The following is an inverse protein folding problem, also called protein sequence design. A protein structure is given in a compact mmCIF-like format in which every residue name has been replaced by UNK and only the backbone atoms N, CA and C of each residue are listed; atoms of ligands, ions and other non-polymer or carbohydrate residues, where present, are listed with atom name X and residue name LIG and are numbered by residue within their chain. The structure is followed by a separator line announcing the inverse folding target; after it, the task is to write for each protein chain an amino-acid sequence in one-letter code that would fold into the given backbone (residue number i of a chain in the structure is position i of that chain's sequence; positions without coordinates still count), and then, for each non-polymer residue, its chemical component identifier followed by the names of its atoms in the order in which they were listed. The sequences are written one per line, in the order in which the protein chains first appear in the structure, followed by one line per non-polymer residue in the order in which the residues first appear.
data_IF_879596350186
#
_entry.id   IF_879596350186
#
_cell.length_a   1.000
_cell.length_b   1.000
_cell.length_c   1.000
_cell.angle_alpha   90.00
_cell.angle_beta   90.00
_cell.angle_gamma   90.00
#
_symmetry.space_group_name_H-M   'P 1'
#
loop_
_entity.id
_entity.type
_entity.pdbx_description
1 polymer ?
#
# COMPACT_ATOMS: atom_id res chain seq x y z
N UNK A 1 -3.11 -1.86 -18.09
CA UNK A 1 -4.46 -2.20 -17.36
C UNK A 1 -4.57 -1.77 -15.95
N UNK A 2 -5.72 -1.52 -15.38
CA UNK A 2 -6.05 -0.58 -14.08
C UNK A 2 -6.32 -1.47 -13.31
N UNK A 3 -5.69 -1.38 -11.92
CA UNK A 3 -6.02 -1.98 -11.05
C UNK A 3 -5.96 -0.59 -9.46
N UNK A 4 -7.30 -1.17 -8.76
CA UNK A 4 -7.55 -0.72 -7.38
C UNK A 4 -7.64 -1.89 -6.60
N UNK A 5 -6.70 -1.46 -5.53
CA UNK A 5 -7.06 -1.81 -3.99
C UNK A 5 -7.71 -1.15 -2.65
N UNK A 6 -8.26 -1.69 -2.02
CA UNK A 6 -8.84 -0.97 -0.96
C UNK A 6 -7.16 -1.57 0.30
N UNK A 7 -7.19 -0.24 0.93
CA UNK A 7 -6.29 -0.20 2.12
C UNK A 7 -6.73 0.41 3.17
N UNK A 8 -7.75 -0.12 4.16
CA UNK A 8 -8.26 0.07 5.20
C UNK A 8 -7.88 1.35 6.52
N UNK A 9 -6.38 1.08 6.12
CA UNK A 9 -5.46 1.31 6.87
C UNK A 9 -4.24 2.75 6.53
N UNK A 10 -4.99 3.20 4.97
CA UNK A 10 -4.37 4.62 4.23
C UNK A 10 -5.06 6.17 5.43
N UNK A 11 -5.33 5.57 6.09
CA UNK A 11 -5.56 6.90 6.94
C UNK A 11 -5.04 7.27 8.14
N UNK A 12 -4.30 6.21 8.48
CA UNK A 12 -3.02 6.35 9.64
C UNK A 12 -2.04 6.89 8.64
N UNK A 13 -1.76 7.56 9.23
CA UNK A 13 -0.25 8.78 9.15
C UNK A 13 0.34 9.09 7.30
N UNK A 14 1.89 8.79 7.49
CA UNK A 14 2.29 9.12 6.11
C UNK A 14 2.52 7.70 4.84
N UNK A 15 1.20 6.86 5.57
CA UNK A 15 1.14 5.78 4.54
C UNK A 15 0.91 5.32 3.14
N UNK A 16 -0.05 6.63 2.65
CA UNK A 16 -0.22 7.10 1.21
C UNK A 16 1.20 7.36 0.89
N UNK A 17 1.69 8.62 1.44
CA UNK A 17 3.21 8.82 0.91
C UNK A 17 4.26 7.42 0.60
N UNK A 18 4.28 7.02 1.61
CA UNK A 18 5.28 5.63 1.67
C UNK A 18 4.92 4.22 0.30
N UNK A 19 3.46 4.22 0.34
CA UNK A 19 2.91 3.03 -0.76
C UNK A 19 3.72 3.79 -1.97
N UNK A 20 2.83 4.86 -2.03
CA UNK A 20 3.31 5.70 -3.47
C UNK A 20 4.27 5.67 -3.99
N UNK A 21 5.21 6.18 -3.37
CA UNK A 21 6.73 6.22 -3.43
C UNK A 21 7.19 4.17 -3.90
N UNK A 22 7.30 3.14 -2.49
CA UNK A 22 7.53 2.07 -3.27
C UNK A 22 6.48 1.83 -4.26
N UNK A 23 5.48 1.82 -4.79
CA UNK A 23 4.60 1.82 -6.14
C UNK A 23 5.54 2.49 -7.38
N UNK A 24 5.77 3.50 -7.33
CA UNK A 24 6.42 4.45 -8.12
C UNK A 24 7.98 3.84 -8.38
N UNK A 25 8.51 3.10 -7.74
CA UNK A 25 9.97 2.16 -8.28
C UNK A 25 9.70 1.31 -9.24
N UNK A 26 8.68 0.34 -8.86
CA UNK A 26 8.41 -0.79 -9.80
C UNK A 26 8.14 -0.27 -11.05
N UNK A 27 8.92 -0.96 -12.19
CA UNK A 27 9.06 -0.85 -13.33
C UNK A 27 7.55 -0.90 -14.56
N UNK A 28 7.23 -0.32 -15.24
CA UNK A 28 5.45 -0.96 -15.73
C UNK A 28 4.32 -0.20 -15.11
N UNK A 29 4.60 -0.15 -13.60
CA UNK A 29 3.67 0.93 -13.13
C UNK A 29 3.52 2.70 -13.09
N UNK A 30 2.16 3.39 -13.70
CA UNK A 30 2.12 4.30 -13.82
C UNK A 30 0.77 4.87 -13.18
N UNK A 31 0.64 6.25 -13.59
CA UNK A 31 -1.08 6.85 -12.56
C UNK A 31 -1.29 6.37 -11.54
N UNK A 32 -0.49 6.66 -10.70
CA UNK A 32 -0.63 5.82 -9.35
C UNK A 32 -1.48 7.23 -8.24
N UNK A 33 -2.92 7.21 -8.21
CA UNK A 33 -3.63 7.93 -7.08
C UNK A 33 -3.91 7.01 -5.85
N UNK A 34 -4.02 7.81 -4.96
CA UNK A 34 -4.20 7.49 -3.58
C UNK A 34 -5.15 8.48 -2.96
N UNK A 35 -6.15 7.76 -2.52
CA UNK A 35 -7.70 8.41 -2.10
C UNK A 35 -7.61 7.83 -0.35
N UNK A 36 -7.33 8.72 0.33
CA UNK A 36 -7.38 8.32 2.01
C UNK A 36 -9.07 8.34 2.66
N UNK A 37 -9.55 9.23 1.98
CA UNK A 37 -11.27 8.88 2.38
C UNK A 37 -11.86 7.78 2.31
N UNK A 38 -11.88 7.38 0.85
CA UNK A 38 -12.34 6.40 0.57
C UNK A 38 -11.18 4.74 0.66
N UNK A 39 -10.28 5.40 1.36
CA UNK A 39 -9.47 4.18 1.73
C UNK A 39 -9.39 2.82 0.42
N UNK A 40 -8.52 3.74 -0.58
CA UNK A 40 -8.36 3.16 -2.00
C UNK A 40 -6.71 3.66 -2.47
N UNK A 41 -6.27 2.93 -3.45
CA UNK A 41 -5.34 3.00 -4.07
C UNK A 41 -5.45 2.47 -5.43
N UNK A 42 -5.13 3.29 -6.32
CA UNK A 42 -5.73 3.04 -7.66
C UNK A 42 -4.05 2.64 -8.74
N UNK A 43 -4.00 2.52 -9.63
CA UNK A 43 -2.49 2.30 -10.61
C UNK A 43 -2.92 1.79 -11.87
N UNK A 44 -2.08 2.32 -13.06
CA UNK A 44 -2.41 1.67 -14.01
C UNK A 44 -0.58 0.54 -14.19
N UNK A 45 -0.56 -0.83 -14.63
CA UNK A 45 0.51 -1.53 -15.00
C UNK A 45 0.53 -2.35 -16.59
N UNK A 46 1.39 -2.41 -17.13
CA UNK A 46 1.73 -2.42 -18.56
C UNK A 46 2.40 -3.96 -18.47
N UNK A 47 2.38 -4.72 -17.30
CA UNK A 47 2.99 -6.42 -16.89
C UNK A 47 2.32 -6.79 -16.04
N UNK A 48 2.38 -7.97 -16.21
CA UNK A 48 1.59 -8.61 -15.10
C UNK A 48 2.57 -9.04 -13.51
N UNK A 49 3.93 -8.84 -14.05
CA UNK A 49 5.37 -9.07 -13.13
C UNK A 49 4.73 -7.44 -12.81
N UNK A 50 4.49 -6.70 -13.05
CA UNK A 50 4.37 -5.01 -12.19
C UNK A 50 2.92 -5.10 -11.76
N UNK A 51 2.17 -6.07 -11.88
CA UNK A 51 1.11 -6.25 -10.75
C UNK A 51 1.54 -7.05 -9.67
N UNK A 52 2.11 -8.06 -9.97
CA UNK A 52 2.91 -8.95 -9.18
C UNK A 52 3.38 -8.20 -8.11
N UNK A 53 4.74 -7.88 -8.02
CA UNK A 53 5.33 -7.02 -7.34
C UNK A 53 4.23 -6.01 -6.61
N UNK A 54 3.53 -4.95 -7.17
CA UNK A 54 2.50 -3.91 -6.42
C UNK A 54 1.88 -5.13 -5.04
N UNK A 55 0.96 -5.94 -5.97
CA UNK A 55 0.66 -6.86 -4.19
C UNK A 55 1.86 -7.39 -3.14
N UNK A 56 2.66 -7.67 -3.84
CA UNK A 56 4.19 -7.72 -2.73
C UNK A 56 4.33 -6.78 -2.03
N UNK A 57 4.00 -5.41 -2.57
CA UNK A 57 4.63 -4.60 -1.78
C UNK A 57 3.23 -3.90 -0.90
N UNK A 58 2.46 -4.04 -1.31
CA UNK A 58 1.01 -3.74 -0.67
C UNK A 58 0.46 -5.02 0.67
N UNK A 59 0.97 -6.17 0.18
CA UNK A 59 0.89 -7.39 1.29
C UNK A 59 1.91 -7.43 2.33
N UNK A 60 2.88 -6.51 2.24
CA UNK A 60 3.92 -6.20 3.11
C UNK A 60 3.60 -5.21 4.17
N UNK A 61 3.00 -4.70 3.41
CA UNK A 61 2.45 -2.87 4.32
C UNK A 61 1.18 -3.54 5.20
N UNK A 62 0.43 -4.27 4.73
CA UNK A 62 -0.48 -4.57 5.63
C UNK A 62 0.12 -5.83 7.02
N UNK A 63 1.47 -6.43 6.74
CA UNK A 63 1.55 -7.26 7.59
C UNK A 63 2.83 -6.45 9.01
N UNK A 64 3.33 -4.98 8.30
CA UNK A 64 4.14 -4.35 9.10
C UNK A 64 3.24 -3.87 10.28
N UNK A 65 2.65 -3.35 10.08
CA UNK A 65 1.23 -2.66 10.96
C UNK A 65 0.38 -3.58 11.91
N UNK A 66 0.10 -4.40 11.19
CA UNK A 66 0.05 -5.89 12.07
C UNK A 66 1.14 -6.09 13.63
N UNK A 67 2.10 -6.01 13.07
CA UNK A 67 3.52 -6.12 14.12
C UNK A 67 3.87 -4.84 14.84
N UNK A 68 3.47 -3.59 14.51
CA UNK A 68 3.63 -2.25 15.12
C UNK A 68 2.03 -2.35 16.16
N UNK A 69 1.49 -2.30 15.66
CA UNK A 69 -0.22 -2.85 16.12
C UNK A 69 -0.53 -3.72 17.61
N UNK A 70 0.49 -4.76 17.43
CA UNK A 70 0.86 -6.13 18.57
C UNK A 70 1.94 -5.04 19.66
N UNK A 71 2.97 -4.83 19.03
CA UNK A 71 3.69 -4.34 19.80
C UNK A 71 3.30 -2.84 20.38
N UNK A 72 2.51 -1.99 19.84
CA UNK A 72 2.15 -1.09 21.24
C UNK A 72 0.93 -1.31 22.56
N UNK A 73 0.37 -2.58 22.06
CA UNK A 73 -0.71 -3.23 23.17
C UNK A 73 0.11 -4.11 23.80
N UNK A 74 1.17 -4.68 23.47
CA UNK A 74 2.35 -5.06 24.30
C UNK A 74 3.10 -3.92 25.77
N UNK A 75 2.54 -3.11 25.73
CA UNK A 75 3.24 -2.47 26.81
C UNK A 75 2.19 -2.85 27.94
N UNK A 76 2.36 -4.15 28.13
CA UNK A 76 1.77 -4.71 29.84
C UNK A 76 1.64 -3.64 30.72
N UNK A 77 1.10 -3.27 31.74
CA UNK A 77 1.31 -2.18 32.75
C UNK A 77 2.35 -2.41 33.81
#
# INVERSE_FOLDING_TARGET
MKATMLLEELNVGNCITYITKELSKIKDICDIYADSEASKITFTYNSEFAALEAVGVLSSFRHKEKEEEFNENLKIA
#
